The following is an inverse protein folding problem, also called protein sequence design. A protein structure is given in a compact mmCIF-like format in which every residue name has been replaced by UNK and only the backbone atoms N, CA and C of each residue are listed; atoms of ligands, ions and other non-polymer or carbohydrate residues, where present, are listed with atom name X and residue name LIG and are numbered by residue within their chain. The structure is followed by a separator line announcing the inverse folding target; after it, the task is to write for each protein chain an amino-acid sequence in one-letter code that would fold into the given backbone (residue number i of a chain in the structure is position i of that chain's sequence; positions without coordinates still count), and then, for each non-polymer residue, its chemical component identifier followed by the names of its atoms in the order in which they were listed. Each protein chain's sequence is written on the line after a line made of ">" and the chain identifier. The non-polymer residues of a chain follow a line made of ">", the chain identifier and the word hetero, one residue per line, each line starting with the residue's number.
data_IF_096472271956
#
_entry.id   IF_096472271956
#
_cell.length_a   1.000
_cell.length_b   1.000
_cell.length_c   1.000
_cell.angle_alpha   90.00
_cell.angle_beta   90.00
_cell.angle_gamma   90.00
#
_symmetry.space_group_name_H-M   'P 1'
#
loop_
_entity.id
_entity.type
_entity.pdbx_description
1 polymer ?
#
# COMPACT_ATOMS: atom_id res chain seq x y z
N UNK A 1 -17.47 -20.49 5.54
CA UNK A 1 -16.60 -21.07 4.60
C UNK A 1 -15.75 -19.74 4.02
N UNK A 2 -14.13 -20.44 4.41
CA UNK A 2 -13.49 -19.27 3.93
C UNK A 2 -13.10 -19.03 2.38
N UNK A 3 -12.90 -17.59 1.83
CA UNK A 3 -12.99 -17.43 0.42
C UNK A 3 -12.58 -18.06 -0.73
N UNK A 4 -12.46 -18.52 -1.49
CA UNK A 4 -11.86 -19.00 -2.10
C UNK A 4 -11.06 -18.65 -3.14
N UNK A 5 -9.36 -18.98 -3.50
CA UNK A 5 -8.80 -17.65 -4.42
C UNK A 5 -9.41 -17.87 -5.93
N UNK A 6 -9.88 -16.51 -6.22
CA UNK A 6 -10.26 -16.35 -7.53
C UNK A 6 -9.68 -15.90 -8.82
N UNK A 7 -7.95 -16.14 -8.07
CA UNK A 7 -7.02 -15.96 -9.34
C UNK A 7 -5.64 -16.85 -9.14
N UNK A 8 -4.96 -17.06 -10.09
CA UNK A 8 -3.78 -17.62 -9.65
C UNK A 8 -2.80 -16.46 -9.51
N UNK A 9 -1.61 -17.02 -8.28
CA UNK A 9 -1.24 -15.69 -7.86
C UNK A 9 -2.02 -14.71 -6.80
N UNK A 10 -3.16 -14.65 -6.45
CA UNK A 10 -3.54 -13.51 -5.80
C UNK A 10 -2.83 -13.00 -4.91
N UNK A 11 -2.41 -11.56 -5.02
CA UNK A 11 -1.47 -11.07 -3.87
C UNK A 11 -2.31 -9.56 -4.53
N UNK A 12 -1.49 -8.88 -2.92
CA UNK A 12 -1.45 -7.54 -2.96
C UNK A 12 0.03 -6.39 -3.48
N UNK A 13 0.15 -6.55 -4.94
CA UNK A 13 1.28 -5.76 -4.95
C UNK A 13 1.18 -4.80 -4.48
N UNK A 14 2.32 -4.36 -4.30
CA UNK A 14 2.69 -2.85 -3.69
C UNK A 14 4.20 -2.89 -4.11
N UNK A 15 4.97 -1.10 -4.47
CA UNK A 15 6.24 -1.13 -5.01
C UNK A 15 7.44 -1.72 -4.02
N UNK A 16 8.12 -2.37 -4.61
CA UNK A 16 9.46 -3.00 -4.06
C UNK A 16 9.83 -2.38 -3.43
N UNK A 17 10.02 -0.81 -3.45
CA UNK A 17 10.84 0.34 -2.58
C UNK A 17 9.91 0.56 -1.42
N UNK A 18 9.13 0.19 -1.02
CA UNK A 18 8.55 0.94 -0.20
C UNK A 18 8.84 0.75 1.40
N UNK A 19 10.11 -0.25 1.56
CA UNK A 19 10.96 -0.44 2.80
C UNK A 19 12.05 0.69 2.85
N UNK A 20 12.13 1.10 1.99
CA UNK A 20 12.85 2.88 1.74
C UNK A 20 12.38 4.10 2.08
N UNK A 21 11.10 4.27 2.39
CA UNK A 21 10.40 5.32 2.40
C UNK A 21 10.65 5.44 3.54
N UNK A 22 11.66 6.42 4.13
CA UNK A 22 11.94 6.81 5.40
C UNK A 22 11.40 8.38 5.34
N UNK A 23 11.14 9.35 6.57
CA UNK A 23 10.96 10.38 6.59
C UNK A 23 11.80 11.41 5.52
N UNK A 24 13.26 11.52 5.89
CA UNK A 24 14.09 12.17 4.96
C UNK A 24 14.47 11.67 3.25
N UNK A 25 14.00 10.84 3.12
CA UNK A 25 14.17 10.08 1.58
C UNK A 25 12.77 11.10 1.07
N UNK A 26 11.18 10.72 1.74
CA UNK A 26 10.06 11.49 1.37
C UNK A 26 10.49 12.81 1.27
N UNK A 27 10.90 13.86 2.53
CA UNK A 27 11.24 14.96 2.33
C UNK A 27 11.95 15.22 1.14
N UNK A 28 13.15 15.06 0.82
CA UNK A 28 13.98 15.12 -0.28
C UNK A 28 13.31 14.93 -1.64
N UNK A 29 12.67 13.90 -1.80
CA UNK A 29 12.15 13.38 -2.88
C UNK A 29 11.03 14.81 -3.66
N UNK A 30 10.28 14.80 -2.36
CA UNK A 30 9.00 15.54 -2.65
C UNK A 30 9.50 17.13 -2.74
N UNK A 31 10.62 17.86 -1.80
CA UNK A 31 11.48 19.01 -2.50
C UNK A 31 11.48 19.03 -3.84
N UNK A 32 12.29 18.02 -4.07
CA UNK A 32 13.22 17.72 -5.60
C UNK A 32 11.70 17.92 -6.73
N UNK A 33 10.77 17.24 -6.47
CA UNK A 33 9.32 17.67 -7.29
C UNK A 33 8.51 18.70 -6.92
N UNK A 34 8.93 19.43 -5.93
CA UNK A 34 8.54 21.32 -6.19
C UNK A 34 9.21 22.09 -6.97
N UNK A 35 10.55 21.54 -7.46
CA UNK A 35 11.52 22.48 -8.20
C UNK A 35 11.18 22.20 -9.62
N UNK A 36 10.18 20.91 -10.05
CA UNK A 36 9.52 21.17 -11.10
C UNK A 36 7.63 20.71 -11.12
N UNK A 37 7.36 21.38 -10.07
CA UNK A 37 5.73 21.53 -10.16
C UNK A 37 5.28 21.91 -11.16
N UNK A 38 4.24 21.32 -11.93
CA UNK A 38 3.78 22.25 -13.28
C UNK A 38 5.02 22.54 -14.59
N UNK A 39 5.84 21.72 -14.62
CA UNK A 39 7.01 21.58 -15.50
C UNK A 39 6.98 19.87 -16.04
N UNK A 40 7.24 20.22 -17.19
CA UNK A 40 8.09 18.45 -17.75
C UNK A 40 8.95 18.21 -17.29
N UNK A 41 8.70 16.33 -16.50
CA UNK A 41 9.73 15.93 -15.94
C UNK A 41 11.18 16.14 -16.50
N UNK A 42 12.21 17.01 -15.29
CA UNK A 42 13.65 17.16 -15.70
C UNK A 42 14.19 16.08 -15.19
N UNK A 43 14.42 14.84 -15.03
CA UNK A 43 15.20 14.37 -14.34
C UNK A 43 16.37 14.52 -13.88
N UNK A 44 17.47 14.89 -14.90
CA UNK A 44 18.66 15.48 -14.77
C UNK A 44 18.64 16.09 -13.46
N UNK A 45 17.76 17.36 -13.32
CA UNK A 45 17.48 18.41 -12.36
C UNK A 45 17.36 18.01 -11.39
N UNK A 46 16.51 16.91 -10.33
CA UNK A 46 15.91 16.22 -9.71
C UNK A 46 16.79 15.15 -9.55
N UNK A 47 17.18 14.35 -9.98
CA UNK A 47 18.80 13.50 -9.41
C UNK A 47 19.89 14.64 -9.20
N UNK A 48 20.56 15.60 -10.19
CA UNK A 48 21.46 16.67 -8.96
C UNK A 48 20.74 17.12 -8.18
N UNK A 49 19.84 17.31 -7.44
CA UNK A 49 18.95 18.01 -6.35
C UNK A 49 19.25 16.85 -5.06
N UNK A 50 18.87 15.77 -5.87
CA UNK A 50 18.98 14.31 -4.68
C UNK A 50 20.48 14.09 -4.45
N UNK A 51 21.62 13.89 -5.51
CA UNK A 51 22.92 13.63 -5.33
C UNK A 51 23.83 15.20 -4.48
N UNK A 52 23.28 16.21 -4.46
CA UNK A 52 23.70 17.52 -3.89
C UNK A 52 23.31 17.54 -2.10
N UNK A 53 22.45 17.07 -2.20
CA UNK A 53 21.33 16.91 -0.65
C UNK A 53 21.75 15.84 -0.04
N UNK A 54 22.48 15.18 -0.58
CA UNK A 54 22.95 13.67 0.01
C UNK A 54 21.44 12.92 0.64
N UNK A 55 20.77 13.45 -0.32
CA UNK A 55 19.27 12.18 0.29
C UNK A 55 19.26 11.08 -0.29
N UNK A 56 20.23 10.87 -1.56
CA UNK A 56 20.18 9.44 -2.00
C UNK A 56 21.85 9.27 -2.82
N UNK A 57 22.25 8.08 -2.58
CA UNK A 57 23.49 7.44 -3.26
C UNK A 57 23.90 7.77 -4.41
N UNK A 58 24.16 7.60 -5.83
CA UNK A 58 24.43 8.24 -6.78
C UNK A 58 24.53 6.61 -7.25
N UNK A 59 23.02 5.62 -7.62
CA UNK A 59 23.46 5.12 -8.49
C UNK A 59 23.07 4.84 -9.91
N UNK A 60 24.36 4.80 -10.73
CA UNK A 60 24.76 4.88 -11.68
C UNK A 60 24.84 3.79 -12.60
N UNK A 61 23.89 3.81 -13.58
CA UNK A 61 23.42 2.37 -14.08
C UNK A 61 24.85 1.90 -14.81
N UNK A 62 25.04 0.44 -15.34
CA UNK A 62 26.12 0.12 -15.63
C UNK A 62 26.22 -0.27 -17.23
N UNK A 63 24.54 0.11 -17.69
CA UNK A 63 24.71 0.04 -19.26
C UNK A 63 24.69 1.13 -19.67
N UNK A 64 24.08 2.54 -19.24
CA UNK A 64 24.38 3.76 -19.30
C UNK A 64 25.00 4.53 -18.72
N UNK A 65 25.62 4.62 -17.86
CA UNK A 65 26.39 5.36 -16.83
C UNK A 65 25.57 7.00 -16.89
N UNK A 66 23.95 6.76 -16.84
CA UNK A 66 23.35 7.93 -15.77
C UNK A 66 23.08 7.47 -15.02
N UNK A 67 22.90 8.75 -13.98
CA UNK A 67 22.01 8.45 -12.74
C UNK A 67 20.77 8.33 -12.95
N UNK A 68 19.79 6.91 -12.44
CA UNK A 68 18.74 6.80 -12.61
C UNK A 68 17.81 6.89 -11.43
N UNK A 69 18.64 7.27 -9.86
CA UNK A 69 17.81 7.51 -8.81
C UNK A 69 16.15 8.30 -9.08
N UNK A 70 16.04 8.87 -9.75
CA UNK A 70 14.81 9.46 -9.90
C UNK A 70 13.49 8.68 -10.20
N UNK A 71 14.03 7.30 -11.61
CA UNK A 71 12.94 6.70 -11.94
C UNK A 71 12.48 5.73 -11.01
N UNK A 72 13.75 5.32 -9.68
CA UNK A 72 12.96 4.15 -9.09
C UNK A 72 12.38 4.92 -7.83
N UNK A 73 13.10 6.07 -7.65
CA UNK A 73 12.37 6.14 -6.60
C UNK A 73 10.56 7.47 -6.33
N UNK A 74 10.48 7.99 -7.88
CA UNK A 74 9.36 8.53 -7.61
C UNK A 74 7.83 7.73 -7.70
N UNK A 75 8.69 6.37 -8.46
CA UNK A 75 7.61 4.83 -8.50
C UNK A 75 6.80 5.35 -6.85
N UNK A 76 8.08 5.30 -5.83
CA UNK A 76 7.23 5.28 -4.62
C UNK A 76 6.48 6.21 -4.21
N UNK A 77 6.37 7.66 -5.09
CA UNK A 77 5.49 8.53 -4.47
C UNK A 77 4.26 8.35 -5.14
N UNK A 78 4.37 8.36 -6.48
CA UNK A 78 3.07 7.71 -7.40
C UNK A 78 2.33 6.58 -6.29
N UNK A 79 3.30 5.35 -5.92
CA UNK A 79 2.35 4.38 -5.50
C UNK A 79 1.45 5.04 -3.65
N UNK A 80 2.29 5.99 -3.19
CA UNK A 80 1.34 6.67 -1.69
C UNK A 80 0.44 7.68 -2.52
N UNK A 81 0.23 7.93 -4.05
CA UNK A 81 -0.25 9.38 -4.23
C UNK A 81 0.02 10.51 -4.26
N UNK A 82 1.35 10.42 -3.50
CA UNK A 82 1.89 11.72 -3.25
C UNK A 82 2.23 12.57 -4.53
N UNK A 83 2.60 11.80 -6.06
CA UNK A 83 2.52 13.07 -7.12
C UNK A 83 1.61 11.97 -7.82
N UNK A 84 0.83 12.33 -9.03
CA UNK A 84 0.13 11.70 -10.52
C UNK A 84 1.47 10.54 -11.05
N UNK A 85 1.07 9.96 -11.43
CA UNK A 85 2.30 8.86 -12.04
C UNK A 85 2.80 9.41 -13.31
N UNK A 86 4.23 9.07 -13.83
CA UNK A 86 5.12 9.66 -14.60
C UNK A 86 4.90 8.97 -15.93
N UNK A 87 3.62 7.43 -15.48
CA UNK A 87 3.36 7.16 -16.97
C UNK A 87 2.03 8.04 -17.47
N UNK A 88 1.22 8.72 -16.58
CA UNK A 88 0.17 9.39 -16.78
C UNK A 88 0.11 10.53 -17.21
N UNK A 89 1.41 11.03 -16.55
CA UNK A 89 1.27 12.71 -16.55
C UNK A 89 2.52 12.92 -16.96
N UNK A 90 3.15 13.66 -18.23
CA UNK A 90 4.70 14.31 -18.38
C UNK A 90 5.43 15.32 -17.59
N UNK A 91 4.36 15.80 -16.65
CA UNK A 91 4.31 17.07 -15.37
C UNK A 91 3.96 16.63 -14.92
N UNK A 92 5.08 17.08 -13.44
CA UNK A 92 5.01 16.76 -11.84
C UNK A 92 4.08 17.58 -11.94
N UNK A 93 3.36 16.64 -11.22
CA UNK A 93 1.67 17.21 -10.50
C UNK A 93 2.15 16.74 -8.79
N UNK A 94 2.03 17.12 -8.26
CA UNK A 94 2.18 17.19 -6.57
C UNK A 94 0.56 16.96 -6.25
N UNK A 95 -0.16 16.31 -5.39
CA UNK A 95 -1.59 16.04 -5.04
C UNK A 95 -1.54 16.93 -4.41
N UNK A 96 -2.97 16.45 -3.66
CA UNK A 96 -3.44 17.54 -2.18
C UNK A 96 -2.94 17.27 -1.06
N UNK A 97 -2.35 15.75 -1.02
CA UNK A 97 -1.91 15.03 0.42
C UNK A 97 -0.55 15.75 0.83
N UNK A 98 0.21 15.46 -0.56
CA UNK A 98 1.86 16.00 -0.76
C UNK A 98 1.92 17.09 -0.24
N UNK A 99 0.70 17.92 -0.38
CA UNK A 99 1.14 19.49 -0.32
C UNK A 99 0.48 19.73 0.85
N UNK A 100 -0.18 18.91 1.68
CA UNK A 100 -0.67 19.25 2.83
C UNK A 100 0.55 18.81 3.23
N UNK A 101 1.38 18.14 3.51
CA UNK A 101 2.44 17.51 4.00
C UNK A 101 3.79 18.39 3.81
N UNK A 102 3.99 18.85 2.52
CA UNK A 102 4.80 20.12 2.44
C UNK A 102 4.91 21.31 2.82
N UNK A 103 3.31 21.97 3.38
CA UNK A 103 2.33 22.92 4.36
C UNK A 103 2.82 22.18 5.68
N UNK A 104 3.49 21.88 5.77
CA UNK A 104 2.97 20.70 7.25
C UNK A 104 1.60 21.17 8.37
N UNK A 105 0.90 20.60 7.46
CA UNK A 105 -0.49 20.64 7.69
C UNK A 105 -0.48 19.34 8.81
N UNK A 106 -0.21 18.35 7.81
CA UNK A 106 0.26 17.04 8.54
C UNK A 106 1.71 16.78 8.45
N UNK A 107 1.92 15.71 9.35
CA UNK A 107 3.39 14.97 9.72
C UNK A 107 3.62 13.90 8.47
N UNK A 108 4.52 13.35 8.87
CA UNK A 108 5.22 12.33 7.97
C UNK A 108 4.55 11.04 8.43
N UNK A 109 4.27 10.46 10.04
CA UNK A 109 3.34 9.95 10.51
C UNK A 109 1.70 9.52 10.05
N UNK A 110 1.16 11.01 9.64
CA UNK A 110 -0.20 10.98 10.02
C UNK A 110 0.01 10.85 8.56
N UNK A 111 0.35 11.19 7.39
CA UNK A 111 0.42 10.73 6.28
C UNK A 111 0.27 9.71 5.79
N UNK A 112 1.42 9.34 6.14
CA UNK A 112 1.50 7.54 5.55
C UNK A 112 0.73 6.75 6.26
N UNK A 113 0.48 7.04 7.65
CA UNK A 113 -0.48 6.48 8.28
C UNK A 113 -2.42 6.42 7.58
N UNK A 114 -2.52 7.71 6.96
CA UNK A 114 -3.54 8.25 6.23
C UNK A 114 -3.52 7.52 4.85
N UNK A 115 -2.44 7.44 3.82
CA UNK A 115 -2.33 6.97 2.73
C UNK A 115 -2.22 5.16 2.76
N UNK A 116 -1.60 4.27 4.06
CA UNK A 116 -1.65 3.16 4.07
C UNK A 116 -2.92 2.58 4.60
N UNK A 117 -3.42 3.30 5.52
CA UNK A 117 -5.27 2.90 5.63
C UNK A 117 -5.84 2.89 4.13
N UNK A 118 -5.79 4.17 3.65
CA UNK A 118 -6.70 4.47 2.14
C UNK A 118 -6.22 3.76 0.93
N UNK A 119 -5.42 2.86 0.83
CA UNK A 119 -4.93 2.02 0.07
C UNK A 119 -5.73 0.79 0.11
N UNK A 120 -5.96 0.77 -1.31
CA UNK A 120 -7.28 -0.39 -1.72
C UNK A 120 -6.85 -0.90 -2.97
N UNK A 121 -7.49 -2.41 -2.84
CA UNK A 121 -7.81 -3.00 -4.01
C UNK A 121 -8.84 -3.21 -4.59
N UNK A 122 -9.30 -3.39 -5.54
CA UNK A 122 -8.92 -2.59 -7.22
C UNK A 122 -8.21 -1.37 -6.57
N UNK A 123 -6.92 -0.59 -7.50
CA UNK A 123 -6.88 0.52 -7.55
C UNK A 123 -6.49 0.76 -9.09
N UNK A 124 -5.94 2.11 -9.65
CA UNK A 124 -6.09 2.81 -10.75
C UNK A 124 -4.42 2.93 -11.30
N UNK A 125 -3.00 2.51 -9.70
CA UNK A 125 -2.17 2.59 -9.97
C UNK A 125 -1.52 0.88 -10.44
N UNK A 126 -1.88 -0.04 -9.63
CA UNK A 126 -1.41 -1.29 -9.97
C UNK A 126 -2.34 -1.88 -10.99
N UNK A 127 -2.65 -1.62 -12.26
CA UNK A 127 -3.31 -1.91 -13.40
C UNK A 127 -3.42 -2.64 -14.25
N UNK A 128 -1.60 -3.17 -14.47
CA UNK A 128 -1.09 -3.57 -15.56
C UNK A 128 -0.70 -5.72 -15.08
N UNK A 129 -1.66 -6.11 -16.09
CA UNK A 129 -1.52 -7.69 -16.26
C UNK A 129 -0.38 -8.41 -16.40
N UNK A 130 0.24 -9.28 -15.56
CA UNK A 130 1.46 -9.78 -15.95
C UNK A 130 1.14 -11.15 -17.07
N UNK A 131 2.12 -11.21 -17.53
CA UNK A 131 2.19 -12.37 -18.64
C UNK A 131 1.97 -13.90 -18.15
N UNK A 132 2.57 -13.94 -16.93
CA UNK A 132 2.08 -15.33 -16.54
C UNK A 132 0.54 -15.69 -15.40
N UNK A 133 -0.09 -14.45 -15.46
CA UNK A 133 -1.39 -14.54 -15.13
C UNK A 133 -2.35 -14.53 -16.30
N UNK A 134 -2.49 -14.16 -17.50
CA UNK A 134 -2.92 -14.03 -18.65
C UNK A 134 -2.70 -15.52 -19.19
N UNK A 135 -1.43 -15.82 -19.25
CA UNK A 135 -1.24 -17.82 -19.23
C UNK A 135 -2.48 -18.42 -18.47
N UNK A 136 -2.16 -18.50 -17.24
CA UNK A 136 -2.90 -18.72 -16.30
C UNK A 136 -4.37 -19.19 -16.64
N UNK A 137 -4.87 -18.13 -17.20
CA UNK A 137 -6.43 -18.25 -18.06
C UNK A 137 -6.15 -18.92 -19.70
N UNK A 138 -5.37 -18.80 -20.26
CA UNK A 138 -5.22 -19.40 -21.41
C UNK A 138 -6.30 -18.63 -22.89
N UNK A 139 -7.07 -18.76 -23.26
CA UNK A 139 -7.90 -18.36 -24.12
C UNK A 139 -9.15 -18.17 -23.72
N UNK A 140 -9.42 -17.82 -22.22
CA UNK A 140 -10.83 -17.70 -21.84
C UNK A 140 -10.75 -16.01 -21.13
N UNK A 141 -8.90 -16.04 -20.93
CA UNK A 141 -8.86 -14.39 -20.70
C UNK A 141 -9.42 -13.34 -21.12
N UNK A 142 -10.15 -12.24 -20.43
CA UNK A 142 -11.46 -11.49 -21.33
C UNK A 142 -11.15 -9.60 -20.78
N UNK A 143 -9.99 -9.97 -20.02
CA UNK A 143 -9.93 -8.71 -19.03
C UNK A 143 -9.00 -7.50 -20.22
N UNK A 144 -9.50 -6.31 -19.65
CA UNK A 144 -8.42 -5.26 -20.41
C UNK A 144 -7.05 -4.78 -19.63
N UNK A 145 -7.62 -4.76 -18.19
CA UNK A 145 -6.77 -4.68 -17.36
C UNK A 145 -6.80 -5.41 -15.81
N UNK A 146 -5.93 -5.44 -14.72
CA UNK A 146 -5.68 -6.18 -13.55
C UNK A 146 -6.88 -5.55 -12.60
N UNK A 147 -6.89 -4.52 -12.79
CA UNK A 147 -7.89 -3.19 -12.23
C UNK A 147 -9.47 -3.98 -12.41
N UNK A 148 -9.44 -4.09 -13.49
CA UNK A 148 -10.86 -4.59 -13.95
C UNK A 148 -11.00 -5.97 -13.68
N UNK A 149 -10.17 -7.19 -14.06
CA UNK A 149 -10.31 -8.44 -13.08
C UNK A 149 -10.20 -8.54 -11.41
N UNK A 150 -10.01 -7.55 -11.49
CA UNK A 150 -9.55 -7.53 -9.49
C UNK A 150 -11.50 -7.22 -8.90
N UNK A 151 -12.08 -6.43 -10.03
CA UNK A 151 -13.30 -5.98 -9.49
C UNK A 151 -14.51 -6.84 -9.76
N UNK A 152 -14.15 -7.53 -10.79
CA UNK A 152 -14.87 -8.87 -11.30
C UNK A 152 -14.94 -9.92 -10.81
N UNK A 153 -13.97 -10.14 -10.09
CA UNK A 153 -13.63 -11.53 -9.25
C UNK A 153 -14.07 -10.44 -7.43
N UNK A 154 -14.89 -9.38 -7.50
CA UNK A 154 -15.37 -9.12 -6.28
C UNK A 154 -14.46 -8.50 -5.46
N UNK A 155 -13.33 -7.81 -5.53
CA UNK A 155 -12.24 -7.41 -4.49
C UNK A 155 -12.63 -6.55 -4.26
N UNK A 156 -12.83 -6.07 -2.89
CA UNK A 156 -12.64 -4.36 -2.58
C UNK A 156 -12.52 -4.55 -1.23
N UNK A 157 -11.55 -4.17 -0.74
CA UNK A 157 -10.46 -4.58 0.25
C UNK A 157 -9.66 -2.99 0.14
N UNK A 158 -9.40 -2.84 1.59
CA UNK A 158 -8.05 -2.11 2.34
C UNK A 158 -7.22 -2.74 3.23
N UNK A 159 -6.05 -3.27 2.56
CA UNK A 159 -5.17 -4.11 3.44
C UNK A 159 -4.68 -3.99 4.69
N UNK A 160 -4.03 -2.81 4.97
CA UNK A 160 -3.89 -2.15 6.55
C UNK A 160 -5.17 -2.57 7.29
N UNK A 161 -6.46 -1.75 6.78
CA UNK A 161 -7.69 -2.15 7.45
C UNK A 161 -7.87 -3.09 7.97
N UNK A 162 -7.70 -4.06 6.71
CA UNK A 162 -7.95 -5.72 6.95
C UNK A 162 -6.72 -6.37 8.29
N UNK A 163 -5.81 -5.86 8.11
CA UNK A 163 -4.39 -6.54 9.20
C UNK A 163 -4.44 -5.85 10.40
N UNK A 164 -4.64 -4.55 10.61
CA UNK A 164 -5.18 -4.08 11.53
C UNK A 164 -7.01 -4.45 12.51
N UNK A 165 -7.61 -4.64 11.42
CA UNK A 165 -9.15 -5.88 12.50
C UNK A 165 -8.61 -7.03 12.94
N UNK A 166 -7.61 -7.60 12.01
CA UNK A 166 -7.42 -9.27 12.26
C UNK A 166 -6.40 -9.58 13.51
N UNK A 167 -5.85 -8.20 13.83
CA UNK A 167 -4.62 -8.01 14.94
C UNK A 167 -5.33 -7.94 16.09
N UNK A 168 -6.25 -6.98 15.85
CA UNK A 168 -7.42 -6.50 16.99
C UNK A 168 -8.31 -7.23 17.96
N UNK A 169 -9.12 -8.15 16.63
CA UNK A 169 -9.98 -9.02 17.11
C UNK A 169 -9.32 -10.29 17.85
N UNK A 170 -7.79 -10.55 17.77
CA UNK A 170 -7.29 -11.60 18.06
C UNK A 170 -6.86 -10.71 19.45
N UNK A 171 -6.39 -9.66 19.50
CA UNK A 171 -6.38 -9.34 20.90
C UNK A 171 -7.28 -8.91 21.89
N UNK A 172 -8.45 -8.76 21.40
CA UNK A 172 -9.74 -8.92 21.98
C UNK A 172 -10.23 -9.89 22.64
N UNK A 173 -9.88 -11.22 21.90
CA UNK A 173 -10.31 -12.92 22.35
C UNK A 173 -9.18 -13.09 23.43
N UNK A 174 -8.12 -12.04 23.54
CA UNK A 174 -7.13 -12.55 24.38
C UNK A 174 -6.03 -13.50 23.44
N UNK A 175 -6.13 -13.96 22.05
CA UNK A 175 -5.25 -14.61 21.83
C UNK A 175 -3.66 -14.06 21.27
N UNK A 176 -2.94 -14.65 21.09
CA UNK A 176 -1.53 -13.92 20.27
C UNK A 176 -1.75 -12.83 19.17
N UNK A 177 -2.32 -11.62 19.33
CA UNK A 177 -2.28 -10.35 18.78
C UNK A 177 -1.32 -10.05 17.32
N UNK A 178 -0.61 -11.46 17.08
CA UNK A 178 0.29 -11.22 16.28
C UNK A 178 -0.16 -11.94 14.80
N UNK A 179 0.49 -11.53 13.52
CA UNK A 179 0.43 -12.05 11.86
C UNK A 179 1.93 -12.29 11.86
N UNK A 180 2.19 -13.67 11.41
CA UNK A 180 3.39 -13.83 10.74
C UNK A 180 3.23 -13.81 8.94
N UNK A 181 4.36 -13.48 8.20
CA UNK A 181 4.50 -13.10 6.97
C UNK A 181 3.73 -14.31 6.09
N UNK A 182 3.83 -15.60 7.12
CA UNK A 182 3.63 -16.81 6.35
C UNK A 182 1.73 -16.75 6.46
N UNK A 183 1.28 -16.28 7.90
CA UNK A 183 0.13 -16.30 7.91
C UNK A 183 -0.86 -15.23 7.03
N UNK A 184 0.15 -14.17 6.63
CA UNK A 184 -0.33 -12.98 5.94
C UNK A 184 -0.48 -13.99 4.60
N UNK A 185 0.22 -14.51 4.20
CA UNK A 185 0.30 -15.26 2.40
C UNK A 185 -1.07 -16.32 2.70
N UNK A 186 -0.96 -17.13 3.30
CA UNK A 186 -2.07 -17.74 3.66
C UNK A 186 -3.12 -17.99 3.84
N UNK A 187 -3.51 -16.75 4.42
CA UNK A 187 -4.71 -16.26 5.35
C UNK A 187 -4.90 -15.07 4.73
N UNK A 188 -4.59 -14.07 5.27
CA UNK A 188 -4.88 -12.32 5.33
C UNK A 188 -5.15 -12.14 3.78
N UNK A 189 -4.43 -12.43 2.92
CA UNK A 189 -4.29 -12.21 1.02
C UNK A 189 -5.69 -12.59 0.80
N UNK A 190 -6.35 -13.66 1.08
CA UNK A 190 -7.67 -14.63 0.70
C UNK A 190 -8.54 -13.12 1.01
N UNK A 191 -8.96 -13.17 1.82
CA UNK A 191 -9.52 -11.50 2.17
C UNK A 191 -9.80 -10.92 0.86
N UNK A 192 -11.27 -10.89 0.50
CA UNK A 192 -11.50 -10.02 -0.97
C UNK A 192 -12.16 -8.90 -0.59
N UNK A 193 -13.31 -9.03 1.03
CA UNK A 193 -13.61 -8.06 1.07
C UNK A 193 -13.43 -7.66 2.92
N UNK A 194 -13.69 -6.52 3.80
CA UNK A 194 -13.77 -6.39 4.96
C UNK A 194 -14.47 -7.73 5.78
N UNK A 195 -15.91 -8.03 5.06
CA UNK A 195 -16.44 -9.24 5.48
C UNK A 195 -16.22 -10.44 6.08
N UNK A 196 -14.82 -10.66 5.40
CA UNK A 196 -14.35 -11.79 5.49
C UNK A 196 -13.43 -12.07 7.02
N UNK A 197 -13.21 -10.89 7.23
CA UNK A 197 -12.44 -10.97 8.93
C UNK A 197 -12.79 -11.76 9.86
N UNK A 198 -13.88 -12.57 10.06
CA UNK A 198 -14.29 -13.40 10.99
C UNK A 198 -14.14 -15.04 10.50
N UNK A 199 -14.12 -15.30 9.40
CA UNK A 199 -14.03 -16.41 8.90
C UNK A 199 -12.46 -16.50 8.91
N UNK A 200 -11.53 -15.07 8.33
CA UNK A 200 -9.98 -15.19 8.04
C UNK A 200 -9.50 -15.54 9.81
N UNK A 201 -9.92 -14.83 10.77
CA UNK A 201 -9.77 -14.72 12.06
C UNK A 201 -9.84 -16.48 12.85
N UNK A 202 -11.13 -16.99 12.21
CA UNK A 202 -11.18 -18.60 12.45
C UNK A 202 -9.67 -19.70 11.87
N UNK A 203 -9.75 -19.29 10.92
CA UNK A 203 -8.60 -19.89 9.64
C UNK A 203 -7.38 -20.04 11.09
N UNK A 204 -6.88 -18.53 10.61
CA UNK A 204 -5.91 -18.54 11.22
C UNK A 204 -5.56 -19.37 12.91
N UNK A 205 -6.65 -19.34 14.24
CA UNK A 205 -7.07 -19.40 14.97
C UNK A 205 -6.29 -21.26 14.91
N UNK A 206 -7.58 -21.64 14.32
CA UNK A 206 -7.67 -23.34 14.15
C UNK A 206 -6.66 -23.72 13.52
N UNK A 207 -5.32 -22.88 12.33
CA UNK A 207 -4.19 -23.59 12.29
C UNK A 207 -3.28 -23.44 13.32
N UNK A 208 -3.19 -22.10 13.91
CA UNK A 208 -2.33 -22.39 15.24
C UNK A 208 -2.59 -23.31 16.20
N UNK A 209 -3.72 -23.47 16.42
CA UNK A 209 -4.34 -24.40 17.65
C UNK A 209 -4.01 -26.25 16.86
N UNK A 210 -4.31 -26.48 15.75
CA UNK A 210 -3.81 -27.38 15.21
C UNK A 210 -2.10 -27.75 15.19
N UNK A 211 -1.51 -26.54 15.29
CA UNK A 211 0.23 -26.76 15.47
C UNK A 211 0.68 -27.26 13.92
N UNK A 212 -0.59 -26.25 12.84
CA UNK A 212 0.40 -26.69 11.59
C UNK A 212 1.69 -25.83 11.28
N UNK A 213 2.06 -26.33 10.00
CA UNK A 213 3.94 -25.81 9.82
C UNK A 213 2.83 -25.40 8.61
N UNK A 214 3.41 -24.00 8.38
CA UNK A 214 2.77 -23.05 7.06
C UNK A 214 3.57 -22.66 6.33
N UNK A 215 4.39 -23.80 5.06
CA UNK A 215 5.76 -23.61 4.43
C UNK A 215 5.65 -22.77 3.82
N UNK A 216 6.87 -21.66 3.56
CA UNK A 216 6.75 -20.36 2.86
C UNK A 216 6.32 -20.70 1.47
N UNK A 217 5.09 -19.55 1.09
CA UNK A 217 5.16 -19.79 -0.52
C UNK A 217 5.42 -18.38 -1.04
N UNK A 218 6.45 -19.11 -1.90
CA UNK A 218 8.09 -18.77 -2.58
C UNK A 218 6.83 -17.57 -3.81
N UNK A 219 5.82 -17.45 -4.37
CA UNK A 219 5.07 -17.26 -4.99
C UNK A 219 4.22 -15.70 -4.05
N UNK A 220 4.11 -14.56 -4.00
CA UNK A 220 3.63 -13.59 -2.90
C UNK A 220 4.32 -12.98 -2.43
N UNK A 221 5.36 -13.69 -1.33
CA UNK A 221 6.42 -13.31 -0.42
C UNK A 221 6.45 -12.71 -0.11
N UNK A 222 7.42 -11.72 -0.80
CA UNK A 222 7.98 -10.37 -1.45
C UNK A 222 6.97 -9.13 -1.57
N UNK A 223 5.61 -9.09 -2.22
CA UNK A 223 4.73 -8.41 -1.89
C UNK A 223 4.11 -8.03 -0.41
N UNK A 224 4.20 -9.25 0.57
CA UNK A 224 3.55 -9.56 1.80
C UNK A 224 4.85 -8.79 2.83
N UNK A 225 6.33 -8.68 2.24
CA UNK A 225 7.22 -8.48 2.93
C UNK A 225 7.17 -6.92 2.99
N UNK A 226 6.83 -6.58 1.72
CA UNK A 226 6.99 -5.23 1.57
C UNK A 226 5.73 -4.36 2.33
N UNK A 227 4.70 -4.99 2.09
CA UNK A 227 3.30 -4.59 2.66
C UNK A 227 3.68 -4.61 4.40
N UNK A 228 4.54 -5.34 5.50
CA UNK A 228 5.11 -5.66 6.74
C UNK A 228 5.81 -4.37 7.01
N UNK A 229 6.84 -3.83 5.81
CA UNK A 229 7.51 -2.93 5.47
C UNK A 229 7.07 -1.34 5.63
N UNK A 230 5.99 -1.25 4.88
CA UNK A 230 5.12 -0.03 4.82
C UNK A 230 4.35 0.43 5.99
N UNK A 231 3.54 -0.84 6.65
CA UNK A 231 2.56 -0.74 7.49
C UNK A 231 3.51 -0.24 9.14
N UNK A 232 5.00 -0.64 8.81
CA UNK A 232 5.43 -0.45 9.71
C UNK A 232 6.64 1.02 9.99
N UNK A 233 6.28 1.79 8.99
CA UNK A 233 6.11 3.31 8.85
C UNK A 233 5.26 3.79 9.75
N UNK A 234 3.89 3.14 9.81
CA UNK A 234 3.17 4.01 10.56
C UNK A 234 3.32 3.62 11.77
N UNK A 235 2.31 4.84 12.91
CA UNK A 235 2.40 4.40 14.35
C UNK A 235 1.49 3.77 14.86
N UNK A 236 0.69 2.84 13.62
CA UNK A 236 -0.04 2.11 14.14
C UNK A 236 0.25 0.78 14.52
N UNK A 237 1.41 0.12 13.76
CA UNK A 237 2.19 -1.29 13.15
C UNK A 237 3.68 -1.17 14.25
N UNK A 238 3.50 -2.32 14.44
CA UNK A 238 5.49 -2.39 15.10
C UNK A 238 5.61 -4.06 14.21
N UNK A 239 6.76 -3.90 13.11
CA UNK A 239 7.38 -4.92 13.04
C UNK A 239 8.49 -5.65 13.51
N UNK A 240 8.86 -6.94 14.02
CA UNK A 240 9.52 -7.81 14.93
C UNK A 240 10.77 -7.41 13.93
N UNK A 241 12.16 -7.79 14.93
CA UNK A 241 13.66 -7.48 14.15
C UNK A 241 13.94 -8.36 12.79
N UNK A 242 13.20 -9.17 12.99
CA UNK A 242 13.46 -10.59 11.99
C UNK A 242 12.81 -10.05 10.58
N UNK A 243 12.01 -8.70 10.62
CA UNK A 243 10.84 -8.58 9.25
C UNK A 243 10.07 -9.28 8.98
N UNK A 244 9.38 -10.45 9.91
CA UNK A 244 8.51 -11.20 9.52
C UNK A 244 7.31 -11.29 10.28
N UNK A 245 7.30 -10.73 11.08
CA UNK A 245 5.93 -10.56 11.92
C UNK A 245 5.59 -9.23 12.31
N UNK A 246 4.19 -9.11 12.16
CA UNK A 246 3.75 -7.67 12.61
C UNK A 246 2.46 -7.41 13.78
N UNK A 247 2.59 -6.72 14.64
CA UNK A 247 1.37 -6.72 15.83
C UNK A 247 1.51 -5.06 15.64
N UNK A 248 0.23 -4.69 16.18
CA UNK A 248 -0.06 -3.27 16.81
C UNK A 248 0.66 -2.64 17.53
N UNK A 249 1.01 -1.55 17.27
CA UNK A 249 1.95 -0.86 18.35
C UNK A 249 1.76 -0.32 19.51
N UNK A 250 1.55 0.01 20.25
CA UNK A 250 1.42 0.39 21.69
C UNK A 250 0.55 1.59 21.87
N UNK A 251 0.92 2.56 20.68
CA UNK A 251 -0.25 3.67 20.69
C UNK A 251 -1.47 2.79 19.82
N UNK A 252 -1.12 2.16 18.75
CA UNK A 252 -2.79 1.87 18.58
C UNK A 252 -3.41 1.19 19.46
N UNK A 253 -3.30 -0.09 20.32
CA UNK A 253 -3.50 -0.63 21.36
C UNK A 253 -4.50 0.38 22.35
N UNK A 254 -3.36 1.89 22.68
CA UNK A 254 -4.22 2.66 23.57
C UNK A 254 -4.86 3.32 22.85
N UNK A 255 -5.01 3.66 21.91
CA UNK A 255 -6.02 4.41 20.93
C UNK A 255 -6.95 3.75 20.26
N UNK A 256 -6.88 2.44 20.26
CA UNK A 256 -8.11 1.16 19.88
C UNK A 256 -9.34 1.53 19.64
N UNK A 257 -10.03 2.05 20.29
CA UNK A 257 -11.59 2.90 19.52
C UNK A 257 -11.86 4.11 19.08
N UNK A 258 -10.71 4.58 18.81
CA UNK A 258 -10.25 5.68 17.62
C UNK A 258 -9.75 4.95 16.54
N UNK A 259 -8.94 4.20 16.35
CA UNK A 259 -8.87 3.61 15.46
C UNK A 259 -9.84 2.68 15.15
N UNK A 260 -10.22 1.85 15.78
CA UNK A 260 -11.34 0.91 15.48
C UNK A 260 -12.92 1.59 14.76
N UNK A 261 -13.07 2.63 15.45
CA UNK A 261 -13.95 3.86 14.60
C UNK A 261 -13.48 4.28 12.72
N UNK A 262 -12.36 4.68 13.04
CA UNK A 262 -11.70 5.00 11.82
C UNK A 262 -11.89 3.57 11.01
N UNK A 263 -11.19 2.59 11.11
CA UNK A 263 -10.87 1.39 10.50
C UNK A 263 -12.52 1.07 9.65
N UNK A 264 -13.62 1.00 10.61
CA UNK A 264 -15.01 0.61 10.64
C UNK A 264 -15.38 1.86 9.59
N UNK A 265 -15.41 3.37 9.78
CA UNK A 265 -15.81 4.18 8.59
C UNK A 265 -15.22 3.32 7.42
N UNK A 266 -13.93 3.13 7.67
CA UNK A 266 -12.90 3.12 6.09
C UNK A 266 -13.56 1.51 5.48
N UNK A 267 -14.19 0.95 6.33
CA UNK A 267 -14.57 -0.45 5.47
C UNK A 267 -16.54 -0.01 5.28
N UNK A 268 -17.03 1.31 4.87
CA UNK A 268 -17.72 1.64 4.08
C UNK A 268 -17.81 1.58 2.51
N UNK A 269 -18.44 0.71 1.88
CA UNK A 269 -18.14 0.36 0.74
C UNK A 269 -18.54 1.96 -0.14
N UNK A 270 -18.83 3.24 0.53
CA UNK A 270 -19.65 4.42 -0.20
C UNK A 270 -18.01 5.06 -0.19
N UNK A 271 -17.08 5.04 0.84
CA UNK A 271 -15.95 5.62 0.74
C UNK A 271 -14.67 4.86 0.13
N UNK A 272 -14.83 4.23 -0.77
CA UNK A 272 -13.97 3.41 -1.44
C UNK A 272 -14.21 3.97 -3.16
N UNK A 273 -13.01 3.88 -3.92
CA UNK A 273 -12.70 4.01 -5.13
C UNK A 273 -13.40 2.76 -5.82
N UNK A 274 -14.23 3.30 -6.80
CA UNK A 274 -14.49 2.28 -7.90
C UNK A 274 -14.35 2.73 -9.41
N UNK A 275 -14.11 1.32 -9.78
CA UNK A 275 -13.03 1.55 -11.02
C UNK A 275 -14.34 2.15 -12.57
N UNK A 276 -13.68 2.68 -13.10
CA UNK A 276 -14.36 3.41 -14.18
C UNK A 276 -13.19 3.22 -15.34
N UNK A 277 -14.20 2.81 -16.51
CA UNK A 277 -13.12 2.26 -17.55
C UNK A 277 -12.78 3.25 -18.12
N UNK A 278 -12.84 4.51 -18.30
CA UNK A 278 -12.50 6.04 -18.84
C UNK A 278 -11.77 6.60 -18.05
N UNK A 279 -10.45 6.70 -17.76
CA UNK A 279 -9.58 8.06 -17.80
C UNK A 279 -9.42 7.49 -15.88
N UNK A 280 -9.47 6.11 -15.77
CA UNK A 280 -9.68 5.39 -14.18
C UNK A 280 -8.40 5.74 -13.61
N UNK A 281 -7.08 5.20 -14.28
CA UNK A 281 -5.69 5.57 -13.54
C UNK A 281 -5.55 7.44 -13.38
N UNK A 282 -6.27 8.38 -13.41
CA UNK A 282 -6.16 10.01 -13.74
C UNK A 282 -7.17 10.37 -12.17
N UNK A 283 -8.83 9.09 -12.16
CA UNK A 283 -9.29 9.15 -11.42
C UNK A 283 -8.70 8.84 -9.91
N UNK A 284 -8.09 7.50 -10.07
CA UNK A 284 -7.81 6.99 -8.95
C UNK A 284 -6.31 7.95 -8.22
N UNK A 285 -5.72 9.11 -8.75
CA UNK A 285 -4.44 10.14 -8.44
C UNK A 285 -5.63 11.04 -7.71
N UNK A 286 -6.94 11.39 -7.97
CA UNK A 286 -7.28 12.28 -7.77
C UNK A 286 -7.67 12.30 -6.71
N UNK A 287 -8.86 10.70 -6.42
CA UNK A 287 -9.01 10.10 -5.17
C UNK A 287 -7.86 10.20 -4.20
N UNK A 288 -7.19 9.17 -4.44
CA UNK A 288 -6.17 8.54 -3.48
C UNK A 288 -5.04 9.34 -3.32
N UNK A 289 -4.89 10.86 -3.64
CA UNK A 289 -3.94 11.44 -3.43
C UNK A 289 -4.74 13.05 -2.76
N UNK A 290 -5.90 13.00 -2.47
CA UNK A 290 -6.62 13.76 -1.90
C UNK A 290 -6.74 13.92 -0.50
N UNK A 291 -6.86 15.16 -0.04
CA UNK A 291 -6.61 15.60 1.08
C UNK A 291 -8.00 16.36 1.62
N UNK A 292 -9.02 15.74 1.87
CA UNK A 292 -10.52 16.02 2.01
C UNK A 292 -10.20 16.57 3.51
N UNK A 293 -11.42 17.44 4.15
CA UNK A 293 -11.90 17.49 5.62
C UNK A 293 -12.00 16.74 6.66
N UNK A 294 -12.66 15.43 5.04
CA UNK A 294 -13.31 14.48 6.35
C UNK A 294 -11.62 13.45 7.16
N UNK A 295 -10.90 13.86 6.79
CA UNK A 295 -9.59 13.21 7.29
C UNK A 295 -9.15 13.42 8.88
N UNK A 296 -9.83 14.62 9.26
CA UNK A 296 -9.58 14.89 10.77
C UNK A 296 -9.87 14.37 11.59
N UNK A 297 -10.48 12.87 11.06
CA UNK A 297 -9.95 11.53 12.37
C UNK A 297 -8.81 11.09 12.26
N UNK A 298 -8.20 10.64 11.33
CA UNK A 298 -6.44 10.80 11.32
C UNK A 298 -5.41 11.33 11.80
N UNK A 299 -5.55 12.49 11.59
CA UNK A 299 -4.90 13.73 12.37
C UNK A 299 -4.66 13.97 14.05
N UNK A 300 -5.33 12.87 14.78
CA UNK A 300 -5.26 12.75 15.89
C UNK A 300 -4.66 11.83 16.69
N UNK A 301 -4.13 10.36 16.11
CA UNK A 301 -2.81 10.12 16.25
C UNK A 301 -1.52 10.19 16.87
#
# INVERSE_FOLDING_TARGET
>A
MYPDIPYDGLSWPITQHAGVLSKDVVDGLLNACLLCNSEEVKAEIINEYLVQNGILTMNVRADSNQVDAWRDYQQILSEFGMIYSTRISKVIRLTPVAMAYLSHRISYEEMIALQVLRYQYPNGHKSQLSPSLKESYGREFNFDTFTEMQEECGILIRPAVMVWQILYELWQRGEQAVLSLDEMQRYVVRCLKHTDLKACCACILQSRHAGEDLPALTRARRNMSDWLKIMNQTPLFKLNTNGNVITLSSVSIRSASLIGDICKQMCNSQTFWFFKKDSFKKDWFDFYGDFDHNTDWIIKL
#
